data_IF_109070151573
#
_entry.id   IF_109070151573
#
_cell.length_a   1.000
_cell.length_b   1.000
_cell.length_c   1.000
_cell.angle_alpha   90.00
_cell.angle_beta   90.00
_cell.angle_gamma   90.00
#
_symmetry.space_group_name_H-M   'P 1'
#
loop_
_entity.id
_entity.type
_entity.pdbx_description
1 polymer ?
#
# COMPACT_ATOMS: atom_id res chain seq x y z
N UNK A 1 -11.29 -10.35 24.97
CA UNK A 1 -10.52 -9.15 25.69
C UNK A 1 -10.87 -9.70 27.38
N UNK A 2 -9.94 -9.68 27.92
CA UNK A 2 -9.77 -10.39 29.10
C UNK A 2 -9.86 -8.99 30.24
N UNK A 3 -10.86 -9.17 31.33
CA UNK A 3 -10.48 -8.08 32.66
C UNK A 3 -9.64 -7.41 33.05
N UNK A 4 -8.27 -8.05 32.53
CA UNK A 4 -6.84 -7.68 32.33
C UNK A 4 -6.57 -6.08 31.53
N UNK A 5 -7.31 -6.04 30.14
CA UNK A 5 -6.92 -5.62 28.89
C UNK A 5 -7.66 -4.28 29.63
N UNK A 6 -8.86 -4.69 30.36
CA UNK A 6 -9.42 -2.86 30.79
C UNK A 6 -8.81 -2.53 31.67
N UNK A 7 -7.84 -2.20 32.78
CA UNK A 7 -7.04 -2.09 33.85
C UNK A 7 -5.99 -1.26 32.54
N UNK A 8 -5.16 -1.60 31.51
CA UNK A 8 -4.83 -0.91 30.70
C UNK A 8 -4.89 0.50 29.94
N UNK A 9 -6.14 0.36 30.01
CA UNK A 9 -6.42 2.23 29.27
C UNK A 9 -7.12 3.20 30.42
N UNK A 10 -6.86 2.80 31.41
CA UNK A 10 -7.22 4.11 32.57
C UNK A 10 -5.96 4.70 33.48
N UNK A 11 -5.45 5.93 32.90
CA UNK A 11 -4.70 6.54 33.92
C UNK A 11 -5.03 6.75 35.31
N UNK A 12 -4.13 6.93 36.37
CA UNK A 12 -4.44 7.06 37.61
C UNK A 12 -5.86 7.92 37.92
N UNK A 13 -6.03 9.26 37.07
CA UNK A 13 -7.50 10.00 36.96
C UNK A 13 -8.30 9.68 36.43
N UNK A 14 -8.94 8.46 36.04
CA UNK A 14 -9.96 7.98 35.34
C UNK A 14 -10.38 8.50 33.70
N UNK A 15 -8.91 8.96 33.08
CA UNK A 15 -9.02 9.48 31.55
C UNK A 15 -8.66 7.88 30.65
N UNK A 16 -8.99 8.05 29.59
CA UNK A 16 -8.87 7.35 29.05
C UNK A 16 -7.16 7.79 27.99
N UNK A 17 -6.42 6.60 28.11
CA UNK A 17 -4.86 7.44 27.58
C UNK A 17 -5.14 7.60 25.88
N UNK A 18 -4.94 8.84 25.84
CA UNK A 18 -5.11 8.59 24.50
C UNK A 18 -3.88 8.18 23.34
N UNK A 19 -3.47 7.10 24.07
CA UNK A 19 -2.35 6.49 23.87
C UNK A 19 -2.91 4.80 23.40
N UNK A 20 -4.31 4.65 23.38
CA UNK A 20 -4.66 3.41 23.02
C UNK A 20 -4.72 3.09 22.12
N UNK A 21 -3.67 1.82 21.75
CA UNK A 21 -3.49 1.20 20.77
C UNK A 21 -4.73 -0.02 19.98
N UNK A 22 -5.63 0.08 19.31
CA UNK A 22 -6.44 -0.68 18.98
C UNK A 22 -5.63 -1.66 17.62
N UNK A 23 -5.10 -2.50 18.01
CA UNK A 23 -4.41 -3.64 16.71
C UNK A 23 -5.77 -3.59 16.57
N UNK A 24 -6.06 -3.11 14.93
CA UNK A 24 -7.45 -3.92 13.95
C UNK A 24 -6.97 -5.45 13.59
N UNK A 25 -7.42 -6.15 14.42
CA UNK A 25 -7.28 -7.55 13.81
C UNK A 25 -7.94 -7.73 12.61
N UNK A 26 -7.33 -7.13 11.57
CA UNK A 26 -7.90 -7.65 9.85
C UNK A 26 -8.17 -9.05 9.81
N UNK A 27 -8.95 -9.69 9.54
CA UNK A 27 -8.69 -10.95 9.28
C UNK A 27 -7.59 -11.39 7.94
N UNK A 28 -6.74 -12.27 8.42
CA UNK A 28 -5.36 -12.16 7.43
C UNK A 28 -5.88 -12.58 5.87
N UNK A 29 -7.31 -13.17 5.55
CA UNK A 29 -7.54 -13.44 4.37
C UNK A 29 -8.00 -11.91 3.92
N UNK A 30 -8.50 -11.05 4.63
CA UNK A 30 -8.68 -9.68 3.66
C UNK A 30 -7.59 -9.26 3.52
N UNK A 31 -6.56 -9.14 4.54
CA UNK A 31 -5.05 -8.84 4.03
C UNK A 31 -4.34 -9.29 3.18
N UNK A 32 -4.23 -10.27 2.98
CA UNK A 32 -3.78 -11.02 1.68
C UNK A 32 -4.78 -10.83 0.59
N UNK A 33 -6.14 -10.57 0.26
CA UNK A 33 -6.69 -10.22 -0.81
C UNK A 33 -6.70 -8.85 -1.01
N UNK A 34 -6.44 -7.99 0.05
CA UNK A 34 -6.68 -6.68 -0.20
C UNK A 34 -4.92 -6.09 -0.27
N UNK A 35 -4.44 -6.77 -0.22
CA UNK A 35 -2.28 -6.02 0.38
C UNK A 35 -1.43 -6.85 -0.08
N UNK A 36 -1.11 -8.12 1.01
CA UNK A 36 -0.25 -9.34 0.56
C UNK A 36 -0.33 -9.96 -1.03
N UNK A 37 -1.21 -10.33 -1.32
CA UNK A 37 -1.43 -11.21 -2.70
C UNK A 37 -0.63 -10.35 -4.06
N UNK A 38 -0.11 -11.21 -4.76
CA UNK A 38 0.31 -11.17 -6.06
C UNK A 38 -0.66 -10.37 -7.06
N UNK A 39 -0.77 -9.53 -7.70
CA UNK A 39 -1.92 -8.95 -8.09
C UNK A 39 -2.39 -9.64 -9.40
N UNK A 40 -1.05 -10.70 -9.85
CA UNK A 40 -1.77 -11.24 -11.14
C UNK A 40 -1.90 -12.40 -10.62
N UNK A 41 -2.39 -13.37 -9.07
CA UNK A 41 -3.23 -14.02 -8.33
C UNK A 41 -4.69 -13.70 -8.15
N UNK A 42 -4.68 -12.02 -7.79
CA UNK A 42 -5.97 -11.78 -7.33
C UNK A 42 -6.66 -11.57 -8.59
N UNK A 43 -6.26 -10.54 -9.31
CA UNK A 43 -6.41 -10.78 -10.91
C UNK A 43 -7.03 -12.41 -11.57
N UNK A 44 -6.15 -13.36 -11.65
CA UNK A 44 -6.30 -14.64 -11.79
C UNK A 44 -7.06 -15.12 -11.09
N UNK A 45 -7.80 -14.75 -9.56
CA UNK A 45 -8.58 -15.13 -8.73
C UNK A 45 -9.92 -14.78 -9.29
N UNK A 46 -10.30 -13.54 -9.78
CA UNK A 46 -11.14 -12.71 -10.36
C UNK A 46 -11.46 -13.22 -11.49
N UNK A 47 -10.99 -13.52 -12.50
CA UNK A 47 -11.05 -13.95 -13.36
C UNK A 47 -11.36 -15.50 -13.24
N UNK A 48 -11.14 -16.58 -12.47
CA UNK A 48 -11.13 -17.85 -12.17
C UNK A 48 -12.69 -17.65 -11.39
N UNK A 49 -13.12 -16.58 -11.09
CA UNK A 49 -14.33 -16.42 -10.58
C UNK A 49 -15.68 -15.89 -11.23
N UNK A 50 -14.87 -15.13 -12.63
CA UNK A 50 -16.11 -14.81 -13.15
C UNK A 50 -16.25 -16.35 -14.26
N UNK A 51 -15.19 -16.95 -14.91
CA UNK A 51 -15.32 -18.50 -15.31
C UNK A 51 -16.38 -18.83 -14.80
N UNK A 52 -15.99 -19.18 -13.32
CA UNK A 52 -17.11 -19.94 -12.71
C UNK A 52 -18.15 -19.69 -12.67
N UNK A 53 -18.64 -18.18 -12.64
CA UNK A 53 -19.97 -17.68 -12.61
C UNK A 53 -20.70 -18.18 -13.95
N UNK A 54 -19.85 -17.93 -15.06
CA UNK A 54 -20.32 -18.23 -16.40
C UNK A 54 -20.95 -19.96 -16.46
N UNK A 55 -20.17 -20.67 -15.70
CA UNK A 55 -20.51 -22.23 -15.84
C UNK A 55 -21.71 -22.21 -14.73
N UNK A 56 -22.03 -21.78 -13.70
CA UNK A 56 -22.79 -21.56 -12.96
C UNK A 56 -24.02 -21.14 -13.66
N UNK A 57 -24.04 -19.80 -14.86
CA UNK A 57 -24.92 -19.71 -15.59
C UNK A 57 -25.71 -20.47 -16.48
N UNK A 58 -24.57 -21.19 -16.65
CA UNK A 58 -24.99 -22.39 -17.88
C UNK A 58 -25.58 -23.62 -17.20
N UNK A 59 -24.92 -23.94 -16.29
CA UNK A 59 -25.35 -25.13 -15.48
C UNK A 59 -27.30 -24.63 -14.97
N UNK A 60 -27.38 -23.43 -14.76
CA UNK A 60 -28.55 -22.91 -14.07
C UNK A 60 -29.86 -22.80 -15.53
N UNK A 61 -29.26 -23.05 -16.71
CA UNK A 61 -29.79 -22.88 -17.86
C UNK A 61 -30.13 -21.52 -18.53
N UNK A 62 -29.63 -20.73 -17.68
CA UNK A 62 -29.48 -19.09 -17.89
C UNK A 62 -28.44 -18.36 -19.04
N UNK A 63 -27.16 -19.28 -19.34
CA UNK A 63 -26.20 -19.05 -20.92
C UNK A 63 -26.25 -20.23 -21.87
N UNK A 64 -27.21 -19.75 -22.60
CA UNK A 64 -27.83 -20.60 -24.00
C UNK A 64 -26.11 -21.22 -24.63
N UNK A 65 -25.14 -21.33 -24.67
CA UNK A 65 -23.88 -21.29 -25.56
C UNK A 65 -24.20 -22.27 -26.71
N UNK A 66 -25.31 -22.93 -27.20
CA UNK A 66 -25.64 -23.20 -28.39
C UNK A 66 -26.75 -22.06 -29.53
N UNK A 67 -26.92 -21.25 -28.69
CA UNK A 67 -27.33 -20.10 -28.92
C UNK A 67 -26.00 -19.18 -30.24
N UNK A 68 -25.81 -19.41 -30.72
CA UNK A 68 -24.21 -18.53 -31.51
C UNK A 68 -25.18 -16.91 -31.55
N UNK A 69 -25.91 -16.79 -31.70
CA UNK A 69 -26.27 -15.38 -32.05
C UNK A 69 -26.36 -14.74 -30.40
N UNK A 70 -27.05 -15.04 -29.72
CA UNK A 70 -26.84 -14.65 -28.39
C UNK A 70 -25.73 -14.87 -27.77
N UNK A 71 -24.69 -15.36 -28.17
CA UNK A 71 -23.27 -15.49 -27.53
C UNK A 71 -22.52 -14.42 -28.38
N UNK A 72 -22.58 -14.17 -29.99
CA UNK A 72 -21.94 -13.05 -30.44
C UNK A 72 -22.90 -11.84 -30.21
N UNK A 73 -23.68 -11.73 -30.05
CA UNK A 73 -24.16 -10.23 -29.44
C UNK A 73 -23.65 -9.78 -27.87
N UNK A 74 -23.77 -11.22 -26.95
CA UNK A 74 -22.99 -10.65 -25.75
C UNK A 74 -21.80 -10.23 -26.08
N UNK A 75 -20.88 -10.55 -26.96
CA UNK A 75 -19.60 -10.79 -27.25
C UNK A 75 -19.36 -9.66 -27.93
N UNK A 76 -20.26 -9.13 -28.52
CA UNK A 76 -19.98 -7.72 -29.65
C UNK A 76 -20.46 -6.62 -28.52
N UNK A 77 -21.41 -6.82 -27.56
CA UNK A 77 -21.28 -5.69 -26.31
C UNK A 77 -20.08 -5.36 -25.68
N UNK A 78 -19.32 -6.72 -25.08
CA UNK A 78 -18.54 -6.51 -24.31
C UNK A 78 -17.35 -5.85 -24.96
N UNK A 79 -17.13 -6.56 -26.20
CA UNK A 79 -16.12 -5.69 -27.23
C UNK A 79 -16.01 -4.57 -27.47
N UNK A 80 -17.13 -4.16 -28.18
CA UNK A 80 -17.32 -2.86 -28.60
C UNK A 80 -17.37 -2.06 -27.03
N UNK A 81 -17.77 -2.40 -25.79
CA UNK A 81 -17.26 -1.65 -24.60
C UNK A 81 -16.03 -1.64 -23.73
N UNK A 82 -14.94 -2.21 -24.43
CA UNK A 82 -13.62 -2.78 -24.12
C UNK A 82 -12.74 -1.80 -24.74
N UNK A 83 -13.36 -1.51 -25.83
CA UNK A 83 -11.95 0.03 -27.01
C UNK A 83 -12.40 1.16 -25.39
N UNK A 84 -13.15 1.96 -25.63
CA UNK A 84 -13.62 3.35 -24.74
C UNK A 84 -13.28 2.81 -23.59
N UNK A 85 -13.50 1.81 -23.18
CA UNK A 85 -12.58 1.39 -21.50
C UNK A 85 -11.25 1.91 -21.20
N UNK A 86 -10.00 1.00 -21.97
CA UNK A 86 -9.10 1.01 -22.70
C UNK A 86 -8.22 2.34 -22.82
N UNK A 87 -9.22 3.33 -23.87
CA UNK A 87 -8.91 4.26 -24.31
C UNK A 87 -8.96 4.98 -22.66
N UNK A 88 -10.17 5.37 -21.74
CA UNK A 88 -10.03 6.38 -20.81
C UNK A 88 -8.83 6.08 -19.53
N UNK A 89 -9.12 4.39 -19.75
CA UNK A 89 -7.57 3.77 -18.55
C UNK A 89 -6.42 4.64 -19.25
N UNK A 90 -5.87 4.27 -20.40
CA UNK A 90 -4.96 5.15 -21.14
C UNK A 90 -4.88 6.50 -20.85
N UNK A 91 -5.71 7.39 -20.96
CA UNK A 91 -5.84 8.81 -21.23
C UNK A 91 -5.98 9.30 -19.59
N UNK A 92 -6.30 8.74 -18.58
CA UNK A 92 -5.79 8.81 -17.37
C UNK A 92 -4.50 8.63 -17.04
N UNK A 93 -3.57 7.65 -17.30
CA UNK A 93 -2.55 7.39 -17.63
C UNK A 93 -1.72 7.92 -17.91
N UNK A 94 -1.56 8.87 -19.09
CA UNK A 94 -1.17 9.72 -20.10
C UNK A 94 -1.34 10.90 -19.22
N UNK A 95 -2.18 11.25 -18.25
CA UNK A 95 -2.62 12.74 -17.87
C UNK A 95 -1.69 12.44 -16.69
N UNK A 96 -1.84 11.80 -15.98
CA UNK A 96 -0.78 10.78 -14.52
C UNK A 96 0.52 11.37 -15.13
N UNK A 97 1.20 10.19 -16.23
CA UNK A 97 2.28 10.63 -16.73
C UNK A 97 2.65 12.24 -17.16
N UNK A 98 1.80 12.88 -17.84
CA UNK A 98 1.83 14.05 -17.98
C UNK A 98 2.68 15.33 -16.82
N UNK A 99 1.72 14.86 -15.87
CA UNK A 99 1.70 15.70 -14.48
C UNK A 99 3.79 15.39 -14.16
N UNK A 100 4.43 13.96 -14.12
CA UNK A 100 5.61 13.86 -13.53
C UNK A 100 6.52 14.45 -14.58
N UNK A 101 6.33 14.60 -15.61
CA UNK A 101 7.18 15.06 -16.66
C UNK A 101 7.15 16.39 -16.65
N UNK A 102 7.52 17.05 -15.79
CA UNK A 102 8.20 18.43 -15.18
C UNK A 102 8.45 19.39 -16.36
N UNK A 103 8.44 20.54 -16.07
CA UNK A 103 9.22 21.24 -16.41
C UNK A 103 10.92 21.64 -15.60
N UNK A 104 11.99 21.72 -16.84
CA UNK A 104 13.43 21.75 -16.17
C UNK A 104 13.55 22.18 -14.69
N UNK A 105 12.91 23.76 -14.83
CA UNK A 105 13.22 24.27 -13.56
C UNK A 105 12.60 23.81 -12.30
N UNK A 106 11.62 22.56 -12.47
CA UNK A 106 10.67 22.17 -11.49
C UNK A 106 11.43 21.09 -11.07
N UNK A 107 11.99 20.51 -12.00
CA UNK A 107 13.00 19.22 -11.93
C UNK A 107 14.46 19.30 -10.99
N UNK A 108 14.50 20.45 -11.69
CA UNK A 108 15.81 21.11 -10.23
C UNK A 108 15.94 21.42 -9.27
N UNK A 109 14.75 22.26 -8.91
CA UNK A 109 14.12 22.53 -7.44
C UNK A 109 13.88 21.14 -6.94
N UNK A 110 12.61 20.50 -7.58
CA UNK A 110 12.86 18.76 -6.64
C UNK A 110 14.14 18.02 -6.73
N UNK A 111 15.08 18.26 -7.52
CA UNK A 111 16.77 17.53 -7.21
C UNK A 111 17.15 18.02 -6.08
N UNK A 112 17.58 19.45 -5.96
CA UNK A 112 17.71 20.15 -5.05
C UNK A 112 17.30 19.84 -3.47
N UNK A 113 15.90 19.89 -3.66
CA UNK A 113 14.96 19.60 -2.15
C UNK A 113 15.68 18.02 -1.48
N UNK A 114 15.54 17.37 -3.08
CA UNK A 114 15.91 15.81 -2.04
C UNK A 114 17.67 15.39 -1.75
N UNK A 115 18.50 15.99 -2.68
CA UNK A 115 19.65 15.85 -2.06
C UNK A 115 19.85 16.89 -0.32
N UNK A 116 18.93 17.92 -0.74
CA UNK A 116 19.13 19.23 1.05
C UNK A 116 18.69 17.89 1.75
N UNK A 117 17.38 17.21 1.01
CA UNK A 117 16.88 16.03 2.92
C UNK A 117 17.92 15.06 2.52
N UNK A 118 18.52 14.72 1.77
CA UNK A 118 19.74 13.68 2.01
C UNK A 118 20.71 13.90 2.62
N UNK A 119 21.62 15.28 2.75
CA UNK A 119 22.21 15.92 3.49
C UNK A 119 21.55 16.08 5.04
N UNK A 120 20.61 16.61 5.11
CA UNK A 120 20.35 16.65 6.43
C UNK A 120 20.16 15.07 7.02
N UNK A 121 19.56 14.26 6.29
CA UNK A 121 19.79 12.95 7.26
C UNK A 121 21.15 12.55 7.63
N UNK A 122 22.19 12.68 6.08
CA UNK A 122 23.63 12.11 6.79
C UNK A 122 23.93 13.02 7.84
N UNK A 123 24.05 14.03 7.87
CA UNK A 123 24.18 14.79 9.00
C UNK A 123 23.93 14.22 10.30
N UNK A 124 22.87 14.48 10.78
CA UNK A 124 22.29 13.82 11.49
C UNK A 124 22.23 12.66 11.69
N UNK A 125 22.71 12.03 10.90
CA UNK A 125 23.04 10.34 11.49
C UNK A 125 24.74 9.94 11.35
N UNK A 126 24.90 10.84 11.51
CA UNK A 126 26.69 10.65 10.91
C UNK A 126 26.62 10.13 9.58
N UNK A 127 26.14 9.87 8.77
CA UNK A 127 26.45 8.53 7.71
C UNK A 127 27.23 9.49 6.99
N UNK A 128 27.92 8.85 5.87
CA UNK A 128 28.65 9.17 4.86
C UNK A 128 27.76 9.92 3.77
N UNK A 129 27.76 9.07 2.50
CA UNK A 129 26.95 8.73 1.62
C UNK A 129 25.48 7.63 1.62
N UNK A 130 24.56 8.87 1.43
CA UNK A 130 22.99 7.58 1.75
C UNK A 130 23.13 6.68 1.06
N UNK A 131 22.16 5.92 1.15
CA UNK A 131 22.33 4.76 0.55
C UNK A 131 21.19 5.08 -0.90
N UNK A 132 21.25 4.52 -2.23
CA UNK A 132 20.78 4.52 -3.32
C UNK A 132 19.67 4.60 -3.73
N UNK A 133 19.32 3.51 -3.12
CA UNK A 133 17.70 2.62 -2.76
C UNK A 133 17.12 3.12 -1.67
N UNK A 134 15.52 3.48 -2.06
CA UNK A 134 14.50 3.99 -1.23
C UNK A 134 14.64 3.27 0.05
N UNK A 135 14.32 2.00 -0.13
CA UNK A 135 14.59 1.19 0.93
C UNK A 135 15.12 0.89 1.72
N UNK A 136 16.57 0.78 1.54
CA UNK A 136 17.73 1.41 2.28
C UNK A 136 17.61 2.38 3.02
N UNK A 137 17.39 3.60 2.24
CA UNK A 137 17.58 5.16 3.05
C UNK A 137 16.50 5.12 4.08
N UNK A 138 15.15 4.35 3.85
CA UNK A 138 14.33 4.62 4.67
C UNK A 138 14.83 3.47 6.02
N UNK A 139 15.56 2.28 5.70
CA UNK A 139 16.14 1.70 6.86
C UNK A 139 17.18 2.19 7.77
N UNK A 140 17.84 3.01 7.12
CA UNK A 140 19.22 4.17 7.46
C UNK A 140 18.39 5.24 8.44
N UNK A 141 17.04 5.40 8.17
CA UNK A 141 16.66 6.81 8.84
C UNK A 141 16.03 5.67 10.94
N UNK A 142 15.19 4.81 9.94
CA UNK A 142 14.94 3.91 10.51
C UNK A 142 15.73 3.28 12.02
N UNK A 143 16.91 3.26 11.53
CA UNK A 143 18.12 2.34 12.71
C UNK A 143 18.49 3.46 12.91
N UNK A 144 18.89 4.73 12.66
CA UNK A 144 19.11 5.74 13.57
C UNK A 144 18.14 6.27 14.39
N UNK A 145 16.87 6.39 14.30
CA UNK A 145 15.57 7.11 14.75
C UNK A 145 15.81 5.52 16.58
N UNK A 146 16.03 4.59 16.16
CA UNK A 146 15.97 3.50 17.25
C UNK A 146 17.20 3.85 17.92
N UNK A 147 18.71 3.95 17.66
CA UNK A 147 19.37 4.38 18.27
C UNK A 147 19.55 5.55 18.96
N UNK A 148 18.99 6.39 18.56
CA UNK A 148 18.68 7.56 19.41
C UNK A 148 17.56 7.21 20.44
N UNK A 149 16.72 6.76 19.97
CA UNK A 149 16.07 6.64 21.39
C UNK A 149 16.48 5.62 22.47
N UNK A 150 17.33 4.62 22.29
CA UNK A 150 17.79 3.63 22.86
C UNK A 150 18.98 5.09 23.58
N UNK A 151 19.34 5.86 23.34
CA UNK A 151 20.07 7.28 24.41
C UNK A 151 19.34 7.67 25.31
N UNK A 152 17.93 7.78 24.87
CA UNK A 152 17.07 8.66 26.08
C UNK A 152 17.23 8.28 27.65
N UNK A 153 17.20 7.36 27.92
CA UNK A 153 17.50 6.62 29.45
C UNK A 153 18.56 7.49 30.28
N UNK A 154 19.92 7.54 29.01
CA UNK A 154 21.41 7.90 29.72
C UNK A 154 21.28 9.53 29.68
N UNK A 155 20.02 10.05 29.34
CA UNK A 155 19.90 11.30 29.32
C UNK A 155 18.84 12.18 30.28
N UNK A 156 18.30 11.32 31.31
CA UNK A 156 17.17 11.60 31.84
C UNK A 156 18.41 11.80 33.04
N UNK A 157 17.83 12.96 33.78
CA UNK A 157 18.51 13.29 35.57
C UNK A 157 18.30 11.85 36.53
N UNK A 158 19.16 12.24 36.67
CA UNK A 158 19.22 10.77 38.46
C UNK A 158 17.67 11.32 39.36
N UNK A 159 17.54 12.45 39.68
CA UNK A 159 15.95 12.74 40.17
C UNK A 159 14.85 12.87 39.53
N UNK A 160 14.88 12.52 37.96
CA UNK A 160 13.49 12.75 37.19
C UNK A 160 12.25 11.64 38.05
N UNK A 161 11.51 11.94 37.98
CA UNK A 161 10.20 11.96 38.30
C UNK A 161 9.69 10.09 37.93
N UNK A 162 9.65 8.62 38.89
CA UNK A 162 9.24 7.28 38.42
C UNK A 162 8.51 7.38 37.03
N UNK A 163 7.70 8.26 37.46
CA UNK A 163 6.38 7.91 35.96
C UNK A 163 6.79 8.71 34.88
N UNK A 164 7.59 9.73 34.72
CA UNK A 164 8.19 9.96 33.69
C UNK A 164 9.10 9.10 32.88
N UNK A 165 10.60 8.70 34.05
CA UNK A 165 10.96 7.47 33.74
C UNK A 165 10.45 6.25 32.80
N UNK A 166 9.19 5.39 33.52
CA UNK A 166 8.53 4.55 33.28
C UNK A 166 8.15 5.03 31.86
N UNK A 167 7.65 6.06 31.57
CA UNK A 167 6.65 6.18 30.25
C UNK A 167 7.71 6.40 28.80
N UNK A 168 8.90 6.73 29.52
CA UNK A 168 9.85 7.10 28.28
C UNK A 168 10.50 5.34 27.83
N UNK A 169 10.55 4.54 28.92
CA UNK A 169 11.33 3.30 29.07
C UNK A 169 9.99 2.75 27.80
N UNK A 170 8.94 2.65 28.25
CA UNK A 170 7.80 2.20 27.62
C UNK A 170 7.77 2.62 26.61
N UNK A 171 7.60 4.26 25.96
CA UNK A 171 7.74 4.61 24.76
C UNK A 171 9.25 3.52 23.35
N UNK A 172 10.33 3.73 24.15
CA UNK A 172 11.38 3.13 23.80
C UNK A 172 11.04 1.49 23.30
N UNK A 173 10.17 0.80 24.37
CA UNK A 173 10.42 -0.70 24.18
C UNK A 173 9.42 -0.89 22.83
N UNK A 174 8.21 0.24 22.63
CA UNK A 174 7.59 0.14 21.65
C UNK A 174 8.02 0.19 20.44
N UNK A 175 9.25 1.67 20.07
CA UNK A 175 9.32 1.97 19.25
C UNK A 175 10.74 1.24 18.45
N UNK A 176 11.51 0.16 19.31
CA UNK A 176 12.66 -0.84 19.21
C UNK A 176 11.81 -1.71 18.48
N UNK A 177 10.63 -2.18 18.97
CA UNK A 177 9.92 -3.59 18.84
C UNK A 177 9.39 -3.07 17.08
N UNK A 178 8.73 -2.00 17.07
CA UNK A 178 8.52 -1.35 15.48
C UNK A 178 9.69 -1.15 14.55
N UNK A 179 11.07 -0.60 15.33
CA UNK A 179 11.94 -0.24 14.35
C UNK A 179 12.56 -1.40 14.23
N UNK A 180 12.57 -2.88 15.13
CA UNK A 180 13.21 -4.26 14.37
C UNK A 180 12.07 -4.48 13.21
N UNK A 181 11.04 -4.67 13.69
CA UNK A 181 9.72 -5.44 12.97
C UNK A 181 10.03 -4.61 11.23
N UNK A 182 10.03 -3.32 11.02
CA UNK A 182 10.35 -2.61 9.56
C UNK A 182 11.51 -3.16 9.41
N UNK A 183 12.99 -2.59 9.98
CA UNK A 183 14.17 -3.15 9.45
C UNK A 183 13.86 -4.15 9.01
N UNK A 184 14.08 -5.63 9.34
CA UNK A 184 13.95 -6.77 8.67
C UNK A 184 13.15 -7.09 7.74
N UNK A 185 12.18 -6.27 7.55
CA UNK A 185 10.90 -6.25 6.51
C UNK A 185 11.19 -5.56 5.27
N UNK A 186 12.67 -4.35 5.69
CA UNK A 186 12.91 -3.76 4.57
C UNK A 186 14.48 -4.19 4.15
N UNK A 187 14.99 -5.10 4.59
CA UNK A 187 16.44 -5.85 4.57
C UNK A 187 16.32 -6.61 3.02
N UNK A 188 15.40 -7.52 2.90
CA UNK A 188 15.15 -8.26 1.73
C UNK A 188 14.52 -7.75 0.50
N UNK A 189 14.16 -6.72 1.15
CA UNK A 189 12.70 -5.67 0.43
C UNK A 189 13.10 -5.23 -0.89
N UNK A 190 12.71 -6.30 -2.36
CA UNK A 190 12.73 -5.00 -3.39
C UNK A 190 12.56 -4.42 -3.63
N UNK A 191 11.95 -2.86 -4.48
CA UNK A 191 11.70 -1.80 -4.55
C UNK A 191 10.36 -2.23 -5.42
N UNK A 192 9.48 -1.68 -5.39
CA UNK A 192 8.39 -2.04 -5.76
C UNK A 192 7.06 -3.48 -5.23
N UNK A 193 7.93 -3.99 -4.77
CA UNK A 193 7.23 -5.04 -3.97
C UNK A 193 6.35 -4.83 -2.55
N UNK A 194 5.10 -5.24 -2.81
CA UNK A 194 4.21 -5.10 -1.04
C UNK A 194 5.06 -5.06 0.13
N UNK A 195 5.84 -5.95 -0.06
CA UNK A 195 6.63 -6.26 1.45
C UNK A 195 7.79 -5.08 1.87
N UNK A 196 7.86 -4.13 1.12
CA UNK A 196 8.80 -2.82 0.93
C UNK A 196 7.71 -1.91 1.52
N UNK A 197 6.55 -1.68 0.91
CA UNK A 197 5.36 -0.79 1.19
C UNK A 197 4.63 -1.33 2.70
N UNK A 198 4.83 -2.52 2.32
CA UNK A 198 3.76 -3.37 3.90
C UNK A 198 4.82 -2.88 5.44
N UNK A 199 6.03 -3.08 5.47
CA UNK A 199 6.64 -2.73 6.41
C UNK A 199 6.24 -1.31 6.99
N UNK A 200 6.86 -0.10 5.66
CA UNK A 200 5.98 1.56 5.50
C UNK A 200 4.94 2.08 6.19
N UNK A 201 3.70 0.96 5.39
CA UNK A 201 2.32 1.66 5.92
C UNK A 201 1.81 0.72 7.47
N UNK A 202 2.71 -0.31 8.07
CA UNK A 202 1.90 -0.87 9.01
C UNK A 202 2.09 -0.22 10.05
N UNK A 203 3.00 0.69 11.17
CA UNK A 203 3.67 1.39 12.06
C UNK A 203 3.10 2.68 12.10
N UNK A 204 2.02 3.34 12.83
CA UNK A 204 1.17 4.23 13.37
C UNK A 204 2.42 5.30 13.72
N UNK A 205 3.30 6.46 13.28
CA UNK A 205 4.10 7.02 13.69
C UNK A 205 3.62 8.30 13.94
N UNK A 206 2.62 8.59 13.94
CA UNK A 206 2.07 10.29 14.15
C UNK A 206 2.23 10.67 15.69
N UNK A 207 1.61 9.15 16.18
CA UNK A 207 1.65 9.10 17.88
C UNK A 207 3.10 8.84 18.15
N UNK A 208 4.56 8.42 17.63
CA UNK A 208 5.61 8.46 17.99
C UNK A 208 6.25 10.35 18.20
N UNK A 209 5.89 10.43 16.62
CA UNK A 209 6.44 11.78 16.80
C UNK A 209 5.37 12.86 17.67
N UNK A 210 4.44 12.77 17.63
CA UNK A 210 3.99 13.04 19.31
C UNK A 210 4.14 13.41 20.31
N UNK A 211 4.03 11.82 20.67
CA UNK A 211 5.15 11.46 22.39
C UNK A 211 6.39 12.45 22.38
N UNK A 212 7.02 12.16 21.34
CA UNK A 212 8.58 12.96 21.70
C UNK A 212 8.40 14.63 22.01
N UNK A 213 7.68 15.05 21.43
CA UNK A 213 7.23 16.71 21.31
C UNK A 213 6.53 16.71 22.75
N UNK A 214 5.69 15.88 23.01
CA UNK A 214 5.18 15.85 24.32
C UNK A 214 6.22 16.14 25.69
N UNK A 215 7.40 14.76 25.22
CA UNK A 215 8.52 14.76 26.00
C UNK A 215 9.20 16.00 25.93
N UNK A 216 9.29 16.19 25.06
CA UNK A 216 10.51 17.74 24.89
C UNK A 216 9.54 19.34 25.56
N UNK A 217 8.34 18.99 25.14
CA UNK A 217 7.83 20.69 25.74
C UNK A 217 7.33 20.54 27.29
N UNK A 218 6.59 19.12 27.40
CA UNK A 218 6.66 19.17 28.74
C UNK A 218 7.22 18.50 29.84
N UNK A 219 8.24 17.23 29.62
CA UNK A 219 9.12 16.79 30.75
C UNK A 219 10.74 17.14 30.15
N UNK A 220 11.21 18.58 29.63
CA UNK A 220 12.30 19.18 29.40
C UNK A 220 13.30 18.96 30.74
N UNK A 221 12.50 19.79 31.59
CA UNK A 221 13.20 19.19 33.04
C UNK A 221 13.78 18.22 33.65
N UNK A 222 12.89 16.34 32.62
CA UNK A 222 13.31 15.80 33.22
C UNK A 222 15.02 14.98 32.60
N UNK A 223 15.27 15.90 31.39
CA UNK A 223 16.64 15.18 30.90
C UNK A 223 17.79 16.48 31.65
N UNK A 224 19.06 15.54 31.80
CA UNK A 224 19.84 16.63 32.00
C UNK A 224 20.83 17.01 30.80
N UNK A 225 20.53 16.66 29.29
CA UNK A 225 20.65 16.99 28.46
C UNK A 225 19.41 16.38 27.13
N UNK A 226 18.71 17.31 26.44
CA UNK A 226 17.70 17.75 25.31
C UNK A 226 18.41 17.12 24.45
N UNK A 227 19.38 16.67 23.94
CA UNK A 227 19.89 16.95 22.39
C UNK A 227 19.92 15.52 21.77
N UNK A 228 19.55 14.67 23.12
CA UNK A 228 19.06 13.13 21.81
C UNK A 228 17.78 13.36 22.12
N UNK A 229 17.45 13.89 22.58
CA UNK A 229 15.48 14.49 22.36
C UNK A 229 15.09 14.63 21.51
N UNK A 230 15.76 16.21 21.30
CA UNK A 230 15.79 17.16 20.02
C UNK A 230 16.10 16.30 18.74
N UNK A 231 16.79 15.55 18.55
CA UNK A 231 17.44 14.98 17.43
C UNK A 231 16.74 13.63 17.38
N UNK A 232 15.60 13.25 18.11
CA UNK A 232 14.69 11.72 17.74
C UNK A 232 13.66 12.54 17.37
N UNK A 233 13.23 13.81 17.26
CA UNK A 233 11.96 14.63 17.03
C UNK A 233 12.53 14.83 15.86
N UNK A 234 13.49 15.05 15.23
CA UNK A 234 13.94 15.36 13.73
C UNK A 234 14.17 14.46 13.08
N UNK A 235 14.65 13.59 13.29
CA UNK A 235 14.46 12.12 12.82
C UNK A 235 13.18 11.09 12.73
N UNK A 236 12.46 11.40 13.25
CA UNK A 236 11.00 11.20 13.24
C UNK A 236 10.65 11.90 12.10
N UNK A 237 10.99 13.18 12.34
CA UNK A 237 10.27 14.49 11.04
C UNK A 237 10.82 13.89 9.84
N UNK A 238 12.27 13.69 9.49
CA UNK A 238 12.43 13.13 7.92
C UNK A 238 11.89 11.62 7.73
N UNK A 239 12.10 10.50 9.09
CA UNK A 239 10.99 9.46 8.81
C UNK A 239 9.69 9.44 7.97
N UNK A 240 8.64 10.52 8.54
CA UNK A 240 7.77 10.56 7.99
C UNK A 240 7.78 11.61 6.49
N UNK A 241 8.98 12.20 6.45
CA UNK A 241 9.21 12.92 4.80
C UNK A 241 9.42 11.51 3.78
N UNK A 242 10.67 10.67 4.44
CA UNK A 242 10.82 9.66 3.67
C UNK A 242 9.62 8.81 3.17
N UNK A 243 9.61 7.91 4.10
CA UNK A 243 8.17 6.86 4.19
C UNK A 243 6.76 8.25 2.74
N UNK A 244 6.68 9.50 3.26
CA UNK A 244 5.76 9.77 1.99
C UNK A 244 6.20 9.77 0.65
N UNK A 245 7.28 9.88 0.64
CA UNK A 245 8.11 10.02 -0.52
C UNK A 245 8.74 8.41 -1.25
N UNK A 246 8.87 7.61 -0.73
CA UNK A 246 9.11 6.29 -0.78
C UNK A 246 7.20 5.63 -0.96
N UNK A 247 6.07 6.13 -0.31
CA UNK A 247 4.60 5.95 -1.02
C UNK A 247 4.39 6.47 -2.52
N UNK A 248 4.75 7.70 -2.70
CA UNK A 248 4.62 8.16 -3.86
C UNK A 248 5.21 7.34 -4.94
N UNK A 249 6.72 7.29 -4.81
CA UNK A 249 7.48 6.44 -5.23
C UNK A 249 7.16 5.08 -5.84
N UNK A 250 5.92 4.58 -4.56
CA UNK A 250 5.75 3.43 -4.83
C UNK A 250 4.73 3.26 -5.75
N UNK A 251 3.70 4.14 -5.54
CA UNK A 251 2.20 4.44 -6.20
C UNK A 251 2.84 4.73 -7.72
N UNK A 252 3.70 5.76 -7.84
CA UNK A 252 4.35 5.48 -9.33
C UNK A 252 4.59 4.08 -10.00
N UNK A 253 5.31 3.64 -9.54
CA UNK A 253 5.61 2.54 -9.71
C UNK A 253 4.29 1.71 -10.07
N UNK A 254 3.73 1.17 -9.30
CA UNK A 254 2.45 0.63 -9.74
C UNK A 254 1.42 1.12 -10.58
N UNK A 255 1.60 2.52 -10.78
CA UNK A 255 0.64 2.73 -11.85
C UNK A 255 1.29 2.59 -13.56
N UNK A 256 2.85 2.76 -13.28
CA UNK A 256 3.80 2.75 -14.67
C UNK A 256 3.42 1.09 -15.18
N UNK A 257 3.59 0.05 -13.91
CA UNK A 257 3.60 -1.40 -14.47
C UNK A 257 1.78 -1.69 -14.70
N UNK A 258 0.92 -1.25 -14.03
CA UNK A 258 -0.47 -1.42 -14.03
C UNK A 258 -0.64 -0.88 -15.97
N UNK A 259 -0.18 -0.07 -16.22
CA UNK A 259 -0.52 0.48 -17.77
C UNK A 259 0.22 -0.21 -18.77
N UNK A 260 1.52 -0.66 -18.42
CA UNK A 260 2.03 -2.27 -18.87
C UNK A 260 1.43 -3.15 -19.21
N UNK A 261 0.98 -3.78 -18.20
CA UNK A 261 0.01 -4.88 -18.16
C UNK A 261 -1.40 -4.50 -18.96
N UNK A 262 -2.16 -3.68 -18.93
CA UNK A 262 -2.94 -3.27 -20.08
C UNK A 262 -2.97 -3.32 -21.31
N UNK A 263 -1.50 -3.16 -21.27
CA UNK A 263 -1.48 -3.48 -22.97
C UNK A 263 -0.83 -4.68 -23.28
N UNK A 264 -0.31 -5.02 -22.52
CA UNK A 264 -0.15 -6.82 -22.78
C UNK A 264 -1.08 -7.68 -23.02
N UNK A 265 -2.50 -7.07 -22.07
CA UNK A 265 -3.55 -7.85 -21.55
C UNK A 265 -4.60 -7.11 -22.80
N UNK A 266 -4.75 -6.31 -22.96
CA UNK A 266 -5.53 -4.81 -23.44
C UNK A 266 -5.59 -5.94 -25.26
N UNK A 267 -4.25 -5.94 -25.94
CA UNK A 267 -4.17 -6.12 -27.78
C UNK A 267 -4.72 -7.24 -27.79
N UNK A 268 -4.30 -8.32 -26.91
CA UNK A 268 -4.66 -10.21 -27.27
C UNK A 268 -6.28 -9.88 -26.81
N UNK A 269 -6.82 -9.23 -25.81
CA UNK A 269 -8.27 -9.05 -25.60
C UNK A 269 -9.45 -8.54 -26.89
N UNK A 270 -8.58 -7.33 -27.65
CA UNK A 270 -9.16 -7.00 -28.74
C UNK A 270 -9.32 -7.86 -29.95
N UNK A 271 -7.81 -8.35 -30.24
CA UNK A 271 -7.77 -9.00 -31.63
C UNK A 271 -8.37 -10.10 -31.11
N UNK A 272 -8.33 -11.50 -30.04
CA UNK A 272 -8.96 -12.48 -29.58
C UNK A 272 -10.32 -12.80 -29.54
N UNK A 273 -11.16 -11.27 -28.87
CA UNK A 273 -12.55 -11.21 -28.72
C UNK A 273 -13.43 -10.77 -30.12
N UNK A 274 -12.18 -9.88 -30.96
CA UNK A 274 -12.73 -9.81 -32.48
C UNK A 274 -12.52 -11.14 -33.30
N UNK A 275 -12.02 -11.54 -33.50
CA UNK A 275 -11.66 -12.86 -34.02
C UNK A 275 -12.51 -14.29 -33.32
N UNK A 276 -12.99 -13.99 -31.65
CA UNK A 276 -13.89 -15.33 -31.91
C UNK A 276 -15.49 -14.54 -31.83
N UNK A 277 -15.24 -13.26 -31.97
CA UNK A 277 -16.85 -12.79 -32.30
C UNK A 277 -16.80 -13.06 -34.16
N UNK A 278 -16.35 -13.12 -34.77
CA UNK A 278 -16.42 -13.35 -36.28
C UNK A 278 -16.89 -15.28 -36.26
N UNK A 279 -15.52 -15.73 -35.63
CA UNK A 279 -15.32 -17.42 -35.60
C UNK A 279 -16.76 -18.04 -35.18
N UNK A 280 -17.40 -17.34 -33.76
CA UNK A 280 -18.28 -18.59 -32.88
C UNK A 280 -19.08 -19.00 -33.62
N UNK A 281 -20.02 -18.76 -34.94
CA UNK A 281 -21.18 -19.14 -35.06
C UNK A 281 -20.81 -20.05 -36.03
N UNK A 282 -19.38 -20.49 -36.74
CA UNK A 282 -18.71 -21.22 -36.84
C UNK A 282 -18.14 -22.70 -35.96
N UNK A 283 -17.63 -21.96 -35.11
CA UNK A 283 -17.65 -23.05 -33.74
C UNK A 283 -18.22 -23.60 -33.45
N UNK A 284 -20.02 -23.16 -32.92
CA UNK A 284 -20.85 -23.65 -32.22
C UNK A 284 -21.80 -25.00 -33.67
N UNK A 285 -21.33 -24.29 -34.98
CA UNK A 285 -21.68 -25.72 -35.33
C UNK A 285 -21.16 -26.74 -35.63
N UNK A 286 -19.79 -26.40 -35.20
CA UNK A 286 -19.03 -27.70 -35.94
C UNK A 286 -18.51 -28.61 -34.48
N UNK A 287 -18.77 -27.70 -33.45
CA UNK A 287 -18.84 -28.47 -32.18
C UNK A 287 -20.15 -29.02 -31.64
N UNK A 288 -19.94 -30.63 -31.47
CA UNK A 288 -21.18 -31.12 -30.63
C UNK A 288 -21.07 -31.01 -29.49
N UNK A 289 -19.81 -31.11 -28.51
CA UNK A 289 -20.00 -31.00 -27.08
C UNK A 289 -20.55 -30.14 -26.59
N UNK A 290 -21.68 -29.92 -25.79
CA UNK A 290 -22.09 -28.54 -25.04
C UNK A 290 -20.81 -27.97 -23.97
N UNK A 291 -20.20 -29.14 -23.33
CA UNK A 291 -19.35 -28.71 -22.36
C UNK A 291 -17.47 -28.04 -23.10
N UNK A 292 -17.64 -28.47 -24.34
CA UNK A 292 -16.72 -27.91 -25.17
C UNK A 292 -17.21 -26.63 -25.58
N UNK A 293 -18.15 -26.58 -26.01
CA UNK A 293 -18.83 -25.45 -25.97
C UNK A 293 -18.84 -24.35 -25.20
N UNK A 294 -19.27 -24.35 -24.20
CA UNK A 294 -19.48 -23.73 -22.92
C UNK A 294 -18.10 -23.55 -22.47
N UNK A 295 -16.66 -24.27 -22.40
CA UNK A 295 -15.60 -23.65 -22.16
C UNK A 295 -15.10 -22.89 -23.00
N UNK A 296 -15.18 -23.07 -24.05
CA UNK A 296 -14.94 -21.44 -25.36
C UNK A 296 -15.44 -20.74 -25.30
N UNK A 297 -16.55 -20.77 -25.12
CA UNK A 297 -17.57 -19.45 -24.69
C UNK A 297 -17.18 -18.66 -23.23
N UNK A 298 -17.29 -19.48 -22.34
CA UNK A 298 -16.40 -18.90 -21.09
C UNK A 298 -15.13 -18.32 -21.13
N UNK A 299 -14.77 -19.33 -21.85
CA UNK A 299 -12.68 -18.34 -21.74
C UNK A 299 -12.57 -17.38 -23.08
N UNK A 300 -13.70 -17.14 -23.79
CA UNK A 300 -13.74 -15.89 -24.63
C UNK A 300 -14.38 -14.87 -23.97
N UNK A 301 -15.57 -15.13 -22.88
CA UNK A 301 -16.02 -13.96 -21.86
C UNK A 301 -15.16 -13.34 -20.93
N UNK A 302 -13.84 -14.59 -20.66
CA UNK A 302 -13.41 -13.97 -19.28
C UNK A 302 -11.64 -13.46 -19.95
N UNK A 303 -11.47 -13.67 -21.01
CA UNK A 303 -10.64 -13.01 -22.24
C UNK A 303 -11.03 -11.37 -22.69
N UNK A 304 -12.58 -11.19 -22.99
CA UNK A 304 -12.61 -9.88 -22.92
C UNK A 304 -12.51 -9.07 -21.36
N UNK A 305 -13.18 -9.88 -20.81
CA UNK A 305 -12.95 -9.24 -19.45
C UNK A 305 -11.18 -8.84 -19.21
N UNK A 306 -10.24 -10.03 -19.17
CA UNK A 306 -9.40 -9.88 -18.90
C UNK A 306 -8.46 -8.33 -18.19
N UNK A 307 -8.62 -7.23 -18.75
CA UNK A 307 -7.98 -5.66 -18.77
C UNK A 307 -8.69 -5.17 -17.19
N UNK A 308 -10.10 -5.88 -17.61
CA UNK A 308 -10.67 -4.99 -16.15
C UNK A 308 -10.66 -5.83 -14.97
N UNK A 309 -10.01 -7.41 -14.99
CA UNK A 309 -9.40 -7.65 -13.59
C UNK A 309 -7.96 -7.44 -13.43
N UNK A 310 -7.25 -7.10 -14.70
CA UNK A 310 -6.56 -6.32 -14.14
C UNK A 310 -6.05 -5.22 -13.67
N UNK A 311 -7.06 -3.91 -14.50
CA UNK A 311 -7.13 -3.23 -13.44
C UNK A 311 -7.85 -3.00 -11.89
N UNK A 312 -8.80 -3.39 -11.99
CA UNK A 312 -9.52 -3.76 -10.55
C UNK A 312 -8.42 -4.37 -9.69
N UNK A 313 -8.00 -5.46 -9.87
CA UNK A 313 -6.87 -5.82 -8.92
C UNK A 313 -6.11 -4.74 -8.15
N UNK A 314 -5.08 -3.91 -9.40
CA UNK A 314 -4.39 -3.02 -9.13
C UNK A 314 -5.39 -1.49 -8.59
N UNK A 315 -6.18 -1.19 -9.16
CA UNK A 315 -7.52 -0.13 -8.01
C UNK A 315 -7.69 -0.80 -7.11
N UNK A 316 -8.10 -1.84 -6.02
CA UNK A 316 -8.28 -1.59 -5.08
C UNK A 316 -6.96 -1.82 -4.20
N UNK A 317 -6.05 -1.96 -4.87
CA UNK A 317 -4.49 -2.06 -3.72
C UNK A 317 -3.93 -0.28 -3.97
N UNK A 318 -4.26 0.35 -4.61
CA UNK A 318 -4.10 1.98 -4.53
C UNK A 318 -5.29 2.81 -4.03
N UNK A 319 -6.50 2.08 -3.77
CA UNK A 319 -6.94 2.52 -3.32
C UNK A 319 -7.21 2.21 -1.32
N UNK A 320 -6.78 0.86 -1.16
CA UNK A 320 -6.48 0.51 0.20
C UNK A 320 -5.29 1.01 0.77
N UNK A 321 -4.38 1.21 -0.16
CA UNK A 321 -2.78 1.58 0.40
C UNK A 321 -3.21 3.42 0.30
N UNK A 322 -4.05 4.22 -0.30
CA UNK A 322 -4.46 5.45 0.05
C UNK A 322 -5.99 5.63 1.14
N UNK A 323 -6.15 4.38 1.39
CA UNK A 323 -7.34 4.48 2.75
C UNK A 323 -6.80 4.21 4.08
N UNK A 324 -5.74 3.48 4.16
CA UNK A 324 -4.59 3.12 5.30
C UNK A 324 -3.41 4.23 5.05
N UNK A 325 -3.61 5.31 4.61
CA UNK A 325 -2.39 6.23 4.64
C UNK A 325 -3.32 7.34 5.00
N UNK A 326 -4.49 7.54 4.92
CA UNK A 326 -5.13 9.09 4.94
C UNK A 326 -4.37 9.90 6.51
N UNK A 327 -3.80 9.33 7.43
CA UNK A 327 -2.35 9.99 7.82
C UNK A 327 -1.51 10.59 7.53
N UNK A 328 -1.59 11.82 7.30
CA UNK A 328 -0.74 12.71 7.18
C UNK A 328 -0.19 13.72 8.21
N UNK A 329 0.94 13.83 8.17
CA UNK A 329 1.92 14.65 9.24
C UNK A 329 1.20 14.47 10.60
N UNK A 330 1.45 15.42 11.03
CA UNK A 330 1.24 15.73 13.07
C UNK A 330 -0.25 15.07 13.10
N UNK A 331 -1.33 14.53 12.19
CA UNK A 331 -2.39 13.78 12.65
C UNK A 331 -2.58 12.73 12.61
N UNK A 332 -3.10 12.65 14.19
CA UNK A 332 -3.62 11.27 14.61
C UNK A 332 -5.40 11.45 14.14
N UNK A 333 -5.97 10.52 13.29
CA UNK A 333 -7.44 10.51 13.23
C UNK A 333 -7.72 9.56 13.79
N UNK A 334 -8.81 10.26 14.75
CA UNK A 334 -9.84 9.18 15.92
C UNK A 334 -9.87 8.13 15.13
N UNK A 335 -10.19 6.71 15.37
CA UNK A 335 -10.94 5.42 15.12
C UNK A 335 -12.02 5.68 15.25
N UNK A 336 -13.16 6.21 14.09
CA UNK A 336 -14.91 5.84 14.27
C UNK A 336 -15.20 4.81 15.36
N UNK A 337 -15.40 4.53 16.12
CA UNK A 337 -16.41 3.46 16.54
C UNK A 337 -17.52 3.45 16.13
N UNK A 338 -17.96 2.70 14.65
CA UNK A 338 -18.84 1.80 14.72
C UNK A 338 -18.87 0.36 14.18
#
# INVERSE_FOLDING_TARGET
>A
MSARDRELSTTANGEESQLTYQKVTESPIRRWLMLDGHRLVIAGLLTGGLYAAVVALYVAGLFPVTDAEAVVTLYGALVGGTLPFITIVLAINQLVLSQELGWTPDLRTRFEGMTDFQRDVEELTGSGVSPASPAAFLNLIVTATVDRARQLPGALAADAESHKRTEIERFIETFESDGETVSAALEDAEFGTFEALSAVLGHHQGNHYHAARTFRDEWSEAFDETEPLEDLVELLGYLAIARQTFKTLYVQHELAVLSRMLLYVGFPTLVGGGLLLVSYGRIAAAVANDWLLLAIAAAGVVLVFLPFMVLLSYALRIATIAARTADFGPFVPRASSE
#
